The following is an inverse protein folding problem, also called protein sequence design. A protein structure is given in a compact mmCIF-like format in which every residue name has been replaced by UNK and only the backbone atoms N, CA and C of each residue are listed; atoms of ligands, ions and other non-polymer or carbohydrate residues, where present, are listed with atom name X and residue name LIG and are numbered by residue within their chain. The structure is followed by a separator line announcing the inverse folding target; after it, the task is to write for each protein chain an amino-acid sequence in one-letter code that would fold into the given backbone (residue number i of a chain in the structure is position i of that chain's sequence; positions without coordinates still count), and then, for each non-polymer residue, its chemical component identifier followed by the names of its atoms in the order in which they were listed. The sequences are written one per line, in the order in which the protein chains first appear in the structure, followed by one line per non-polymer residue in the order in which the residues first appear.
data_IF_278893359254
#
_entry.id   IF_278893359254
#
_cell.length_a   1.000
_cell.length_b   1.000
_cell.length_c   1.000
_cell.angle_alpha   90.00
_cell.angle_beta   90.00
_cell.angle_gamma   90.00
#
_symmetry.space_group_name_H-M   'P 1'
#
loop_
_entity.id
_entity.type
_entity.pdbx_description
1 polymer ?
#
# COMPACT_ATOMS: atom_id res chain seq x y z
N UNK A 1 10.98 4.15 3.86
CA UNK A 1 11.50 2.75 2.73
C UNK A 1 12.80 2.76 2.90
N UNK A 2 13.79 1.74 2.92
CA UNK A 2 14.86 1.78 2.87
C UNK A 2 14.98 1.20 1.25
N UNK A 3 15.95 1.52 0.87
CA UNK A 3 16.13 1.03 -0.36
C UNK A 3 16.04 -0.06 -0.91
N UNK A 4 15.77 -1.41 0.09
CA UNK A 4 15.54 -2.90 0.06
C UNK A 4 14.42 -2.69 0.14
N UNK A 5 13.63 -2.09 0.46
CA UNK A 5 11.84 -2.12 0.66
C UNK A 5 11.07 -1.07 -0.25
N UNK A 6 11.92 -0.64 -0.91
CA UNK A 6 10.73 0.26 -1.75
C UNK A 6 10.19 -0.29 -2.82
N UNK A 7 8.86 0.24 -2.85
CA UNK A 7 7.70 -0.58 -4.09
C UNK A 7 7.76 0.00 -5.58
N UNK A 8 9.00 0.83 -5.74
CA UNK A 8 9.04 2.02 -6.58
C UNK A 8 9.21 3.39 -6.91
N UNK A 9 9.49 4.22 -8.07
CA UNK A 9 9.97 5.46 -7.77
C UNK A 9 9.21 6.49 -7.51
N UNK A 10 9.39 7.41 -6.55
CA UNK A 10 9.19 8.58 -6.54
C UNK A 10 9.58 9.92 -6.83
N UNK A 11 8.85 10.58 -8.17
CA UNK A 11 9.55 11.78 -8.84
C UNK A 11 8.41 12.99 -8.41
N UNK A 12 9.52 14.52 -8.21
CA UNK A 12 9.13 15.63 -7.78
C UNK A 12 7.38 15.47 -8.70
N UNK A 13 6.67 16.74 -8.44
CA UNK A 13 5.39 16.95 -9.20
C UNK A 13 5.39 17.46 -10.05
N UNK A 14 4.95 17.33 -11.65
CA UNK A 14 5.00 18.00 -12.71
C UNK A 14 6.85 17.87 -13.68
N UNK A 15 7.41 17.21 -12.57
CA UNK A 15 8.80 16.76 -13.45
C UNK A 15 8.85 15.95 -14.46
N UNK A 16 8.84 16.02 -15.37
CA UNK A 16 8.92 15.21 -16.52
C UNK A 16 9.95 14.58 -16.95
N UNK A 17 11.13 15.09 -16.74
CA UNK A 17 12.66 14.99 -16.84
C UNK A 17 12.70 13.83 -15.58
N UNK A 18 12.77 14.13 -14.33
CA UNK A 18 12.37 12.92 -13.55
C UNK A 18 11.65 11.65 -14.05
N UNK A 19 10.47 11.97 -14.48
CA UNK A 19 9.82 10.82 -14.52
C UNK A 19 10.33 10.34 -16.08
N UNK A 20 10.58 10.73 -16.93
CA UNK A 20 11.54 9.76 -17.76
C UNK A 20 12.68 8.76 -17.66
N UNK A 21 13.79 9.77 -16.83
CA UNK A 21 14.77 8.99 -16.26
C UNK A 21 14.70 8.30 -15.72
N UNK A 22 13.41 7.78 -15.04
CA UNK A 22 12.83 7.04 -13.69
C UNK A 22 12.33 5.70 -14.73
N UNK A 23 11.68 6.36 -15.88
CA UNK A 23 11.28 5.12 -16.84
C UNK A 23 12.76 4.33 -17.05
N UNK A 24 13.53 5.29 -17.65
CA UNK A 24 15.01 4.66 -18.73
C UNK A 24 15.47 3.89 -17.62
N UNK A 25 15.47 4.57 -16.55
CA UNK A 25 16.46 3.51 -15.23
C UNK A 25 15.84 2.12 -14.80
N UNK A 26 14.23 1.74 -14.89
CA UNK A 26 13.69 0.86 -14.73
C UNK A 26 13.69 -0.29 -16.13
N UNK A 27 13.54 0.37 -17.39
CA UNK A 27 13.80 -0.18 -18.04
C UNK A 27 15.69 -0.78 -18.65
N UNK A 28 16.32 -0.39 -18.11
CA UNK A 28 17.89 -0.76 -18.36
C UNK A 28 18.43 -1.44 -17.27
N UNK A 29 17.47 -1.23 -15.91
CA UNK A 29 18.24 -1.88 -14.81
C UNK A 29 17.12 -2.95 -14.35
N UNK A 30 17.29 -4.42 -15.31
CA UNK A 30 16.21 -5.78 -14.46
C UNK A 30 16.08 -5.93 -13.33
N UNK A 31 17.41 -6.37 -12.45
CA UNK A 31 17.68 -6.24 -11.20
C UNK A 31 16.59 -5.58 -10.42
N UNK A 32 16.24 -4.05 -10.59
CA UNK A 32 16.19 -3.42 -9.94
C UNK A 32 14.55 -3.24 -10.21
N UNK A 33 14.03 -3.43 -11.41
CA UNK A 33 12.71 -3.40 -12.02
C UNK A 33 11.90 -4.70 -11.30
N UNK A 34 12.59 -5.79 -11.29
CA UNK A 34 12.07 -7.30 -10.43
C UNK A 34 12.12 -6.90 -8.81
N UNK A 35 13.24 -6.18 -8.10
CA UNK A 35 13.25 -6.00 -7.05
C UNK A 35 12.11 -5.39 -6.55
N UNK A 36 11.78 -4.21 -7.03
CA UNK A 36 10.75 -2.79 -6.76
C UNK A 36 9.71 -3.79 -7.06
N UNK A 37 9.17 -4.67 -7.95
CA UNK A 37 7.94 -5.14 -8.26
C UNK A 37 7.23 -6.13 -7.55
N UNK A 38 8.59 -7.19 -6.57
CA UNK A 38 7.79 -8.28 -5.87
C UNK A 38 7.72 -7.39 -4.53
N UNK A 39 8.64 -6.45 -4.36
CA UNK A 39 8.25 -5.74 -3.16
C UNK A 39 6.94 -4.66 -2.87
N UNK A 40 6.32 -4.35 -4.30
CA UNK A 40 5.39 -3.86 -4.45
C UNK A 40 4.39 -4.85 -4.69
N UNK A 41 4.38 -6.33 -5.02
CA UNK A 41 3.55 -7.33 -5.08
C UNK A 41 3.10 -7.58 -3.43
N UNK A 42 4.01 -8.00 -2.74
CA UNK A 42 4.29 -8.01 -1.16
C UNK A 42 3.66 -6.95 -0.32
N UNK A 43 3.71 -6.10 -0.41
CA UNK A 43 3.33 -5.20 -0.16
C UNK A 43 1.72 -4.51 0.09
N UNK A 44 1.22 -5.22 -1.36
CA UNK A 44 -0.26 -5.29 -1.71
C UNK A 44 -0.76 -6.09 -0.57
N UNK A 45 -0.02 -7.45 -1.01
CA UNK A 45 -0.78 -8.29 0.22
C UNK A 45 -1.17 -8.67 1.38
N UNK A 46 0.14 -7.74 1.65
CA UNK A 46 0.08 -7.09 3.50
C UNK A 46 -0.48 -6.36 3.76
N UNK A 47 -1.01 -5.37 2.88
CA UNK A 47 -2.04 -4.30 3.93
C UNK A 47 -2.88 -3.64 3.39
N UNK A 48 -3.20 -4.06 1.61
CA UNK A 48 -3.88 -3.92 1.05
C UNK A 48 -5.21 -5.10 0.80
N UNK A 49 -5.17 -6.08 1.00
CA UNK A 49 -6.06 -7.54 0.62
C UNK A 49 -7.67 -6.96 1.37
N UNK A 50 -8.37 -6.99 0.29
CA UNK A 50 -9.56 -6.16 0.54
C UNK A 50 -10.40 -6.94 1.21
N UNK A 51 -10.30 -8.49 1.69
CA UNK A 51 -10.71 -9.11 2.64
C UNK A 51 -10.39 -8.79 3.41
N UNK A 52 -9.38 -8.75 3.73
CA UNK A 52 -8.84 -8.01 5.38
C UNK A 52 -9.28 -6.69 5.60
N UNK A 53 -9.61 -5.72 4.40
CA UNK A 53 -9.92 -4.14 4.98
C UNK A 53 -11.65 -4.54 5.42
N UNK A 54 -12.28 -5.52 4.81
CA UNK A 54 -13.72 -5.91 4.84
C UNK A 54 -13.64 -6.27 6.37
N UNK A 55 -12.81 -7.51 6.86
CA UNK A 55 -13.00 -8.28 8.00
C UNK A 55 -12.53 -6.72 9.17
N UNK A 56 -11.82 -5.68 9.04
CA UNK A 56 -11.59 -4.80 9.10
C UNK A 56 -12.06 -3.85 10.06
N UNK A 57 -12.78 -3.75 9.01
CA UNK A 57 -14.28 -2.91 9.25
C UNK A 57 -15.31 -3.17 9.42
N UNK A 58 -15.65 -4.71 9.43
CA UNK A 58 -16.78 -5.38 9.99
C UNK A 58 -16.90 -5.24 11.31
N UNK A 59 -15.78 -5.66 12.21
CA UNK A 59 -15.00 -6.02 13.53
C UNK A 59 -15.19 -4.23 14.36
N UNK A 60 -15.08 -3.03 13.46
CA UNK A 60 -14.94 -1.89 13.96
C UNK A 60 -16.83 -1.76 14.10
N UNK A 61 -17.02 -2.46 13.19
CA UNK A 61 -18.79 -1.63 13.09
C UNK A 61 -19.33 -2.95 14.67
N UNK A 62 -19.12 -3.97 14.88
CA UNK A 62 -19.62 -5.02 15.55
C UNK A 62 -19.30 -4.13 17.35
N UNK A 63 -17.91 -3.47 17.11
CA UNK A 63 -17.15 -2.59 17.87
C UNK A 63 -18.66 -1.72 18.79
N UNK A 64 -19.10 -0.69 17.67
CA UNK A 64 -19.60 0.55 17.89
C UNK A 64 -21.10 -0.08 18.06
N UNK A 65 -21.26 -0.85 17.43
CA UNK A 65 -22.77 -1.62 17.55
C UNK A 65 -23.52 -1.85 18.82
N UNK A 66 -21.73 -2.93 20.17
CA UNK A 66 -22.01 -3.74 21.22
C UNK A 66 -22.01 -2.50 21.91
N UNK A 67 -21.36 -1.43 21.62
CA UNK A 67 -20.87 0.01 22.49
C UNK A 67 -22.19 0.81 22.46
N UNK A 68 -23.18 0.54 21.32
CA UNK A 68 -24.45 1.54 21.77
C UNK A 68 -25.52 0.70 22.63
N UNK A 69 -25.51 -0.41 22.44
CA UNK A 69 -26.39 -1.90 23.09
C UNK A 69 -25.92 -1.01 24.66
N UNK A 70 -24.99 -1.36 24.90
CA UNK A 70 -24.51 -1.45 26.27
C UNK A 70 -24.92 0.19 26.90
N UNK A 71 -24.83 1.21 26.05
CA UNK A 71 -25.30 2.56 26.52
C UNK A 71 -27.00 2.82 26.94
N UNK A 72 -27.94 2.12 25.97
CA UNK A 72 -29.16 2.17 26.14
C UNK A 72 -30.00 1.46 26.74
N UNK A 73 -29.38 0.45 27.78
CA UNK A 73 -30.03 -0.76 28.65
C UNK A 73 -29.49 -0.46 29.90
N UNK A 74 -29.60 1.21 30.11
CA UNK A 74 -29.51 1.27 31.47
C UNK A 74 -30.94 2.61 31.84
#
# INVERSE_FOLDING_TARGET
YGKDQATGVLVPPRDVEAMASGIVALLTDEPLRCQLGENAATDVRERFDLNQQVDAYLEWYHTMAGSIHARTGK
#
